data_IF_677789302964
#
_entry.id   IF_677789302964
#
_cell.length_a   1.000
_cell.length_b   1.000
_cell.length_c   1.000
_cell.angle_alpha   90.00
_cell.angle_beta   90.00
_cell.angle_gamma   90.00
#
_symmetry.space_group_name_H-M   'P 1'
#
loop_
_entity.id
_entity.type
_entity.pdbx_description
1 polymer ?
#
# COMPACT_ATOMS: atom_id res chain seq x y z
N UNK A 1 33.54 7.49 87.72
CA UNK A 1 32.07 8.49 88.04
C UNK A 1 32.40 9.72 86.88
N UNK A 2 31.70 10.52 86.51
CA UNK A 2 29.83 10.34 86.93
C UNK A 2 29.62 10.55 85.19
N UNK A 3 28.21 10.11 84.25
CA UNK A 3 27.16 9.45 84.70
C UNK A 3 26.36 9.62 83.62
N UNK A 4 25.30 8.31 83.56
CA UNK A 4 24.25 8.49 82.73
C UNK A 4 23.15 9.07 82.92
N UNK A 5 22.49 9.80 81.71
CA UNK A 5 21.62 9.25 81.71
C UNK A 5 20.23 9.09 80.10
N UNK A 6 19.70 7.66 79.88
CA UNK A 6 18.43 7.22 79.67
C UNK A 6 17.77 8.05 79.04
N UNK A 7 16.55 7.63 77.71
CA UNK A 7 15.56 7.83 77.68
C UNK A 7 15.05 7.16 76.24
N UNK A 8 13.84 7.42 75.61
CA UNK A 8 13.07 6.19 75.93
C UNK A 8 12.79 5.27 74.59
N UNK A 9 11.96 4.50 74.88
CA UNK A 9 10.73 3.56 74.12
C UNK A 9 10.10 3.79 73.00
N UNK A 10 9.54 2.84 72.22
CA UNK A 10 8.60 3.04 71.23
C UNK A 10 8.34 3.58 69.56
N UNK A 11 7.65 2.81 68.60
CA UNK A 11 7.00 2.20 68.69
C UNK A 11 6.69 1.48 67.30
N UNK A 12 6.07 0.15 67.27
CA UNK A 12 5.67 -1.02 66.65
C UNK A 12 5.04 -0.36 65.13
N UNK A 13 5.12 -0.51 63.99
CA UNK A 13 4.44 -0.30 63.03
C UNK A 13 4.23 -1.53 61.75
N UNK A 14 3.10 -2.23 61.78
CA UNK A 14 2.94 -3.57 61.18
C UNK A 14 2.76 -3.02 59.83
N UNK A 15 3.22 -3.43 58.71
CA UNK A 15 2.91 -2.63 57.16
C UNK A 15 2.63 -4.16 56.28
N UNK A 16 1.32 -4.58 55.61
CA UNK A 16 0.47 -5.54 54.98
C UNK A 16 1.45 -6.03 53.69
N UNK A 17 1.22 -6.90 53.41
CA UNK A 17 1.41 -7.62 52.10
C UNK A 17 0.11 -7.85 50.82
N UNK A 18 0.01 -6.65 50.33
CA UNK A 18 -1.13 -6.60 49.09
C UNK A 18 -0.73 -7.33 48.28
N UNK A 19 -0.55 -8.54 47.13
CA UNK A 19 -0.74 -8.72 46.18
C UNK A 19 -1.85 -8.15 45.00
N UNK A 20 -0.90 -7.23 44.26
CA UNK A 20 -1.24 -6.97 43.12
C UNK A 20 -1.14 -8.35 41.76
N UNK A 21 -2.34 -8.71 41.47
CA UNK A 21 -2.69 -9.60 40.28
C UNK A 21 -2.73 -8.96 39.22
N UNK A 22 -1.77 -8.56 38.40
CA UNK A 22 -1.61 -7.88 37.36
C UNK A 22 -2.09 -8.65 35.92
N UNK A 23 -3.16 -7.87 35.64
CA UNK A 23 -4.00 -8.93 34.37
C UNK A 23 -2.91 -8.23 32.97
N UNK A 24 -2.23 -9.07 32.58
CA UNK A 24 -1.68 -8.65 31.75
C UNK A 24 -2.15 -8.81 30.02
N UNK A 25 -2.87 -7.25 29.85
CA UNK A 25 -3.70 -7.48 28.16
C UNK A 25 -2.86 -7.92 27.27
N UNK A 26 -2.54 -9.06 26.61
CA UNK A 26 -1.92 -9.54 25.60
C UNK A 26 -2.20 -8.47 24.38
N UNK A 27 -1.70 -7.06 24.00
CA UNK A 27 -2.02 -6.52 22.98
C UNK A 27 -1.43 -7.71 21.59
N UNK A 28 -1.99 -8.71 20.70
CA UNK A 28 -2.12 -8.68 19.90
C UNK A 28 -1.40 -8.26 18.78
N UNK A 29 0.25 -8.30 18.29
CA UNK A 29 0.55 -7.78 17.20
C UNK A 29 0.02 -7.79 16.01
N UNK A 30 -1.24 -7.14 15.43
CA UNK A 30 -0.79 -7.14 13.98
C UNK A 30 0.05 -7.02 13.36
N UNK A 31 0.53 -7.74 12.72
CA UNK A 31 1.57 -7.92 11.54
C UNK A 31 1.15 -6.84 10.81
N UNK A 32 2.66 -6.22 9.94
CA UNK A 32 2.21 -5.14 9.26
C UNK A 32 2.05 -5.73 7.90
N UNK A 33 1.17 -4.83 6.98
CA UNK A 33 1.08 -5.25 5.58
C UNK A 33 1.98 -4.06 4.62
N UNK A 34 2.44 -4.70 4.06
CA UNK A 34 3.90 -3.95 3.23
C UNK A 34 2.86 -3.79 1.65
N UNK A 35 2.71 -2.64 1.43
CA UNK A 35 2.35 -2.42 0.50
C UNK A 35 3.50 -2.16 -0.54
N UNK A 36 3.84 -3.24 -1.43
CA UNK A 36 4.60 -3.55 -2.56
C UNK A 36 4.05 -3.14 -3.95
N UNK A 37 5.29 -2.35 -4.33
CA UNK A 37 4.99 -1.62 -6.31
C UNK A 37 4.02 -1.51 -6.09
N UNK A 38 3.11 -0.24 -5.33
CA UNK A 38 2.68 0.72 -5.68
C UNK A 38 3.29 1.60 -7.55
N UNK A 39 2.68 1.43 -8.50
CA UNK A 39 3.23 2.14 -9.62
C UNK A 39 2.16 2.83 -10.33
N UNK A 40 2.30 3.87 -10.48
CA UNK A 40 1.50 5.25 -10.93
C UNK A 40 2.12 5.55 -11.93
N UNK A 41 1.11 5.24 -13.45
CA UNK A 41 0.95 5.79 -14.98
C UNK A 41 -0.12 6.81 -15.00
N UNK A 42 0.65 7.98 -16.18
CA UNK A 42 -0.31 8.95 -16.42
C UNK A 42 -0.01 9.13 -17.89
N UNK A 43 -1.03 9.29 -18.62
CA UNK A 43 -1.79 9.66 -20.05
C UNK A 43 -2.34 10.59 -19.58
N UNK A 44 -2.39 12.00 -20.07
CA UNK A 44 -2.51 12.81 -20.26
C UNK A 44 -3.16 13.04 -21.74
N UNK A 45 -3.95 13.65 -22.03
CA UNK A 45 -4.24 13.87 -23.90
C UNK A 45 -3.55 14.48 -23.84
N UNK A 46 -2.50 15.73 -23.57
CA UNK A 46 -1.60 16.83 -24.07
C UNK A 46 -0.73 16.66 -23.39
N UNK A 47 0.33 16.65 -22.94
CA UNK A 47 1.93 16.67 -22.61
C UNK A 47 1.50 18.06 -21.40
N UNK A 48 1.42 17.60 -20.20
CA UNK A 48 1.13 18.15 -19.19
C UNK A 48 2.01 18.47 -18.05
N UNK A 49 2.08 19.83 -17.61
CA UNK A 49 3.52 19.39 -15.99
C UNK A 49 1.94 19.50 -14.74
N UNK A 50 2.54 18.35 -14.20
CA UNK A 50 1.28 17.70 -13.28
C UNK A 50 2.38 17.96 -11.89
N UNK A 51 1.60 18.24 -10.81
CA UNK A 51 2.03 18.02 -9.26
C UNK A 51 0.98 16.91 -9.10
N UNK A 52 1.63 15.89 -8.38
CA UNK A 52 0.83 14.84 -7.98
C UNK A 52 1.47 14.21 -6.86
N UNK A 53 0.54 14.77 -5.64
CA UNK A 53 0.15 14.36 -3.76
C UNK A 53 -0.19 12.90 -4.03
N UNK A 54 0.38 12.22 -3.27
CA UNK A 54 -0.18 10.92 -2.43
C UNK A 54 0.03 10.95 -1.03
N UNK A 55 -1.53 10.92 -0.34
CA UNK A 55 -2.10 10.92 0.59
C UNK A 55 -2.14 8.83 0.91
N UNK A 56 -1.17 8.93 1.87
CA UNK A 56 -1.01 7.10 2.51
C UNK A 56 -1.14 7.20 3.91
N UNK A 57 -2.12 6.43 4.22
CA UNK A 57 -2.48 5.75 5.65
C UNK A 57 -1.51 4.62 6.17
N UNK A 58 -0.50 5.21 6.54
CA UNK A 58 0.88 4.25 6.78
C UNK A 58 2.35 5.43 6.41
N UNK A 59 3.15 4.74 6.67
CA UNK A 59 4.35 4.66 6.45
C UNK A 59 5.38 4.40 4.91
N UNK A 60 5.36 5.62 4.32
CA UNK A 60 6.06 5.42 3.02
C UNK A 60 7.54 5.04 3.83
N UNK A 61 7.93 3.55 3.08
CA UNK A 61 9.22 3.36 2.95
C UNK A 61 10.22 3.58 1.94
N UNK A 62 9.77 3.79 0.85
CA UNK A 62 10.69 4.04 -0.79
C UNK A 62 9.83 4.74 -1.46
N UNK A 63 10.47 5.38 -2.06
CA UNK A 63 9.69 6.41 -3.43
C UNK A 63 10.75 6.59 -4.55
N UNK A 64 10.19 6.32 -5.45
CA UNK A 64 11.13 6.88 -6.86
C UNK A 64 10.32 7.27 -8.15
N UNK A 65 10.72 8.32 -9.40
CA UNK A 65 11.42 9.28 -8.56
C UNK A 65 11.77 10.22 -7.63
N UNK A 66 12.55 10.69 -6.82
CA UNK A 66 12.61 11.33 -5.62
C UNK A 66 11.39 12.61 -5.33
N UNK A 67 10.61 12.77 -4.22
CA UNK A 67 9.53 13.60 -4.57
C UNK A 67 9.66 15.00 -4.27
N UNK A 68 9.55 16.07 -4.30
CA UNK A 68 9.90 17.43 -4.04
C UNK A 68 9.57 17.22 -2.61
N UNK A 69 8.79 17.03 -1.93
CA UNK A 69 8.16 16.73 -0.89
C UNK A 69 7.75 15.39 -0.45
N UNK A 70 8.30 14.80 0.42
CA UNK A 70 7.98 13.93 1.74
C UNK A 70 7.84 14.15 3.12
N UNK A 71 6.70 13.45 3.60
CA UNK A 71 6.72 13.12 5.38
C UNK A 71 6.21 11.60 5.23
N UNK A 72 5.71 11.33 6.68
CA UNK A 72 5.22 10.00 6.59
C UNK A 72 4.07 9.76 6.31
N UNK A 73 3.88 8.94 4.94
CA UNK A 73 2.42 8.47 4.59
C UNK A 73 2.67 9.63 3.23
N UNK A 74 3.15 10.63 3.50
CA UNK A 74 2.93 11.88 2.24
C UNK A 74 4.14 11.97 1.28
N UNK A 75 3.67 11.99 -0.13
CA UNK A 75 4.96 12.54 -1.10
C UNK A 75 3.83 13.51 -1.94
N UNK A 76 4.99 14.09 -2.96
CA UNK A 76 4.61 15.54 -3.50
C UNK A 76 5.58 15.03 -5.14
N UNK A 77 5.50 14.70 -6.06
CA UNK A 77 5.98 14.94 -7.48
C UNK A 77 5.71 16.06 -8.29
N UNK A 78 6.70 16.73 -9.26
CA UNK A 78 6.20 17.66 -10.22
C UNK A 78 7.01 16.67 -10.93
N UNK A 79 6.46 16.60 -12.26
CA UNK A 79 6.71 16.40 -13.51
C UNK A 79 5.81 16.41 -14.25
N UNK A 80 6.31 16.51 -15.49
CA UNK A 80 5.81 16.83 -16.77
C UNK A 80 5.78 15.35 -17.42
N UNK A 81 4.02 14.93 -17.84
CA UNK A 81 3.46 13.68 -18.04
C UNK A 81 3.02 13.70 -19.48
N UNK A 82 3.40 13.15 -20.77
CA UNK A 82 3.20 13.09 -21.92
C UNK A 82 2.44 11.62 -22.27
N UNK A 83 1.64 12.35 -23.38
CA UNK A 83 0.30 10.91 -23.40
C UNK A 83 0.95 10.16 -24.00
N UNK A 84 1.84 9.41 -24.36
CA UNK A 84 2.63 7.82 -24.37
C UNK A 84 3.22 7.27 -23.05
N UNK A 85 2.97 8.21 -21.83
CA UNK A 85 3.14 7.76 -20.71
C UNK A 85 4.76 7.69 -20.31
N UNK A 86 5.17 8.54 -21.00
CA UNK A 86 6.72 9.31 -20.02
C UNK A 86 6.49 10.44 -19.48
N UNK A 87 7.49 10.11 -18.38
CA UNK A 87 7.47 11.31 -17.37
C UNK A 87 9.02 11.69 -17.16
N UNK A 88 9.10 12.74 -17.59
CA UNK A 88 9.94 14.06 -17.29
C UNK A 88 10.12 14.85 -15.85
N UNK A 89 11.16 14.94 -15.56
CA UNK A 89 11.09 15.87 -14.01
C UNK A 89 12.36 17.34 -14.45
N UNK A 90 12.25 18.11 -13.98
CA UNK A 90 12.66 19.70 -14.16
C UNK A 90 14.43 19.70 -14.71
N UNK A 91 14.77 18.45 -14.45
CA UNK A 91 16.55 18.18 -15.22
C UNK A 91 16.09 17.63 -16.64
N UNK A 92 14.93 17.14 -16.87
CA UNK A 92 15.05 16.71 -18.31
C UNK A 92 14.94 15.16 -18.29
N UNK A 93 15.12 14.33 -17.21
CA UNK A 93 15.51 12.88 -16.66
C UNK A 93 14.09 12.53 -17.58
N UNK A 94 13.89 11.55 -17.76
CA UNK A 94 12.74 10.65 -17.73
C UNK A 94 12.44 9.14 -16.90
N UNK A 95 11.27 8.77 -16.71
CA UNK A 95 10.99 7.88 -16.18
C UNK A 95 9.48 7.45 -16.55
N UNK A 96 9.30 6.32 -16.48
CA UNK A 96 8.42 5.14 -16.64
C UNK A 96 6.94 5.82 -15.94
N UNK A 97 7.36 5.81 -15.14
CA UNK A 97 6.30 5.88 -13.46
C UNK A 97 6.88 6.63 -12.54
N UNK A 98 5.63 6.63 -11.42
CA UNK A 98 5.99 7.45 -10.36
C UNK A 98 6.06 6.29 -9.49
N UNK A 99 6.51 5.66 -8.51
CA UNK A 99 6.51 4.29 -7.37
C UNK A 99 6.71 4.74 -5.88
N UNK A 100 6.46 3.45 -5.89
CA UNK A 100 6.59 3.97 -4.05
C UNK A 100 6.43 2.38 -3.25
N UNK A 101 6.97 2.38 -2.29
CA UNK A 101 6.72 1.13 -1.23
C UNK A 101 5.98 1.58 0.26
N UNK A 102 5.46 1.43 1.02
CA UNK A 102 5.37 1.78 2.09
C UNK A 102 4.87 0.33 3.35
N UNK A 103 4.68 0.73 4.52
CA UNK A 103 4.14 -0.60 5.53
C UNK A 103 2.48 0.72 6.04
N UNK A 104 1.57 -0.39 6.25
CA UNK A 104 0.37 -0.36 6.57
C UNK A 104 -0.47 -1.12 7.38
N UNK A 105 -1.72 -0.48 8.30
CA UNK A 105 -2.05 -1.57 9.19
C UNK A 105 -2.81 -2.63 8.34
N UNK A 106 -1.78 -4.15 8.94
CA UNK A 106 -2.85 -5.45 8.10
C UNK A 106 -4.34 -5.58 8.61
N UNK A 107 -4.88 -4.40 8.32
CA UNK A 107 -6.66 -4.66 8.42
C UNK A 107 -7.61 -5.80 6.94
N UNK A 108 -6.96 -5.79 6.57
CA UNK A 108 -7.67 -6.80 4.85
C UNK A 108 -7.43 -8.37 5.02
N UNK A 109 -8.47 -8.64 4.98
CA UNK A 109 -8.86 -10.02 5.15
C UNK A 109 -9.56 -10.60 4.00
N UNK A 110 -8.68 -12.17 3.44
CA UNK A 110 -9.27 -12.53 2.53
C UNK A 110 -10.49 -13.49 2.11
N UNK A 111 -12.28 -12.62 1.82
CA UNK A 111 -13.06 -13.56 2.20
C UNK A 111 -13.64 -14.33 0.78
N UNK A 112 -13.25 -13.58 -0.06
CA UNK A 112 -13.09 -13.88 -1.46
C UNK A 112 -12.05 -13.88 -2.57
N UNK A 113 -11.74 -14.72 -3.19
CA UNK A 113 -10.41 -14.83 -4.11
C UNK A 113 -10.23 -16.37 -4.99
N UNK A 114 -9.69 -16.19 -6.15
CA UNK A 114 -8.96 -17.01 -6.99
C UNK A 114 -7.96 -17.98 -6.39
N UNK A 115 -8.09 -19.25 -6.39
CA UNK A 115 -6.66 -19.82 -5.70
C UNK A 115 -5.97 -20.31 -7.14
N UNK A 116 -4.57 -19.87 -7.49
CA UNK A 116 -4.28 -19.71 -8.41
C UNK A 116 -2.68 -21.00 -8.46
N UNK A 117 -2.35 -21.65 -9.31
CA UNK A 117 -1.78 -22.55 -9.24
C UNK A 117 -0.37 -21.65 -10.03
N UNK A 118 0.84 -22.04 -9.58
CA UNK A 118 2.02 -21.80 -10.25
C UNK A 118 2.06 -21.83 -11.19
N UNK A 119 1.63 -22.83 -12.13
CA UNK A 119 1.33 -23.45 -13.44
C UNK A 119 0.59 -21.88 -14.40
N UNK A 120 -0.31 -21.53 -13.59
CA UNK A 120 -1.60 -21.14 -14.50
C UNK A 120 -1.36 -19.47 -13.91
N UNK A 121 -0.40 -19.23 -13.26
CA UNK A 121 -0.35 -17.64 -12.49
C UNK A 121 -0.08 -16.53 -13.61
N UNK A 122 0.94 -16.89 -14.55
CA UNK A 122 0.70 -15.85 -15.66
C UNK A 122 -0.33 -15.93 -17.07
N UNK A 123 -1.51 -16.33 -17.06
CA UNK A 123 -2.25 -16.76 -17.91
C UNK A 123 -3.37 -16.02 -17.63
N UNK A 124 -3.73 -16.72 -16.03
CA UNK A 124 -4.11 -16.08 -15.01
C UNK A 124 -4.47 -14.44 -14.63
N UNK A 125 -3.18 -14.07 -14.40
CA UNK A 125 -2.78 -12.59 -14.61
C UNK A 125 -3.25 -11.86 -15.80
N UNK A 126 -3.00 -12.13 -16.78
CA UNK A 126 -3.34 -12.01 -17.95
C UNK A 126 -4.30 -11.73 -18.57
N UNK A 127 -5.46 -12.31 -18.52
CA UNK A 127 -6.81 -12.29 -18.33
C UNK A 127 -7.71 -11.52 -17.15
N UNK A 128 -7.48 -10.98 -15.79
CA UNK A 128 -7.73 -10.64 -15.00
C UNK A 128 -7.11 -9.01 -15.00
N UNK A 129 -5.98 -9.28 -15.29
CA UNK A 129 -5.62 -7.37 -15.22
C UNK A 129 -6.01 -6.88 -16.63
N UNK A 130 -5.99 -7.57 -17.86
CA UNK A 130 -6.82 -7.08 -19.08
C UNK A 130 -8.53 -6.58 -18.90
N UNK A 131 -9.08 -7.64 -18.14
CA UNK A 131 -10.28 -7.52 -18.17
C UNK A 131 -10.52 -5.62 -17.02
N UNK A 132 -9.98 -5.82 -16.18
CA UNK A 132 -9.66 -5.15 -14.91
C UNK A 132 -8.90 -3.38 -15.80
N UNK A 133 -8.58 -3.79 -17.38
CA UNK A 133 -8.47 -2.66 -17.85
C UNK A 133 -6.56 -2.02 -18.05
N UNK A 134 -5.65 -2.74 -17.32
CA UNK A 134 -4.16 -2.71 -17.85
C UNK A 134 -3.93 -2.80 -18.98
N UNK A 135 -2.81 -2.03 -19.63
CA UNK A 135 -2.23 -2.27 -21.03
C UNK A 135 -1.36 -3.61 -21.40
N UNK A 136 -1.16 -4.36 -21.99
CA UNK A 136 -0.29 -5.35 -22.29
C UNK A 136 1.24 -4.99 -21.66
N UNK A 137 1.25 -3.46 -21.49
CA UNK A 137 2.55 -3.39 -20.97
C UNK A 137 2.85 -3.37 -19.62
N UNK A 138 1.70 -2.55 -19.34
CA UNK A 138 1.28 -2.57 -17.64
C UNK A 138 1.23 -3.90 -17.03
N UNK A 139 0.48 -4.77 -17.33
CA UNK A 139 0.30 -5.99 -17.14
C UNK A 139 1.88 -6.81 -16.94
N UNK A 140 2.58 -6.96 -18.40
CA UNK A 140 3.83 -7.74 -18.60
C UNK A 140 4.70 -7.20 -17.07
N UNK A 141 4.41 -5.70 -16.69
CA UNK A 141 5.33 -4.87 -15.30
C UNK A 141 4.78 -5.82 -14.28
N UNK A 142 3.56 -5.95 -14.29
CA UNK A 142 2.62 -6.30 -12.88
C UNK A 142 2.86 -8.48 -12.71
N UNK A 143 3.29 -8.75 -14.12
CA UNK A 143 3.23 -10.42 -13.81
C UNK A 143 5.24 -10.26 -13.66
N UNK A 144 5.74 -9.36 -14.24
CA UNK A 144 7.17 -9.98 -14.28
C UNK A 144 7.56 -9.78 -12.39
N UNK A 145 6.71 -9.20 -11.97
CA UNK A 145 6.91 -8.49 -9.93
C UNK A 145 6.11 -9.57 -9.20
N UNK A 146 5.04 -9.82 -9.29
CA UNK A 146 4.22 -10.61 -8.79
C UNK A 146 4.03 -12.05 -9.07
N UNK A 147 4.67 -12.66 -10.19
CA UNK A 147 4.13 -13.44 -11.30
C UNK A 147 5.32 -14.75 -10.45
N UNK A 148 6.69 -14.32 -10.25
CA UNK A 148 7.84 -15.15 -9.37
C UNK A 148 7.05 -15.40 -8.05
N UNK A 149 6.81 -14.53 -7.06
CA UNK A 149 5.85 -14.95 -5.80
C UNK A 149 5.07 -15.35 -5.67
N UNK A 150 4.00 -15.71 -6.61
CA UNK A 150 3.19 -16.41 -7.02
C UNK A 150 4.03 -17.67 -6.91
N UNK A 151 4.29 -18.16 -8.07
CA UNK A 151 4.93 -19.42 -8.29
C UNK A 151 5.67 -19.93 -6.97
N UNK A 152 6.84 -19.14 -6.53
CA UNK A 152 7.13 -19.86 -5.23
C UNK A 152 6.66 -20.25 -4.61
N UNK A 153 5.30 -19.87 -4.12
CA UNK A 153 4.67 -20.12 -3.14
C UNK A 153 3.49 -21.79 -3.78
N UNK A 154 3.80 -22.30 -4.99
CA UNK A 154 3.56 -23.39 -5.25
C UNK A 154 1.63 -22.85 -5.83
N UNK A 155 1.15 -22.80 -4.96
CA UNK A 155 -0.22 -22.02 -5.18
C UNK A 155 -0.83 -20.92 -4.19
N UNK A 156 -1.61 -20.30 -4.42
CA UNK A 156 -1.68 -18.41 -3.48
C UNK A 156 -3.54 -18.28 -3.69
N UNK A 157 -3.48 -18.15 -2.68
CA UNK A 157 -4.88 -16.96 -3.26
C UNK A 157 -4.76 -15.81 -3.16
N UNK A 158 -5.71 -15.54 -4.64
CA UNK A 158 -5.52 -13.44 -5.36
C UNK A 158 -6.52 -13.23 -4.71
N UNK A 159 -6.60 -12.20 -4.14
CA UNK A 159 -7.76 -11.34 -3.96
C UNK A 159 -7.59 -10.08 -4.44
N UNK A 160 -8.14 -9.90 -5.27
CA UNK A 160 -8.50 -8.33 -5.82
C UNK A 160 -9.07 -7.17 -4.87
N UNK A 161 -8.21 -6.61 -3.91
CA UNK A 161 -8.51 -5.32 -2.89
C UNK A 161 -8.63 -4.02 -3.65
N UNK A 162 -9.09 -3.58 -4.64
CA UNK A 162 -8.43 -2.50 -4.89
C UNK A 162 -9.20 -1.65 -4.28
N UNK A 163 -11.05 -1.82 -4.14
CA UNK A 163 -11.56 -0.63 -3.32
C UNK A 163 -11.09 -0.43 -1.68
N UNK A 164 -10.62 -1.06 -1.17
CA UNK A 164 -10.00 -1.10 0.19
C UNK A 164 -8.51 -0.31 0.12
N UNK A 165 -7.63 -0.82 -0.72
CA UNK A 165 -6.75 0.11 -0.83
C UNK A 165 -6.86 1.29 -1.55
N UNK A 166 -8.33 1.54 -1.90
CA UNK A 166 -8.00 3.05 -2.73
C UNK A 166 -8.22 3.97 -1.49
N UNK A 167 -9.09 3.52 -0.44
CA UNK A 167 -9.36 4.33 0.72
C UNK A 167 -8.15 4.51 1.60
N UNK A 168 -7.21 3.93 1.68
CA UNK A 168 -5.94 4.05 1.87
C UNK A 168 -4.46 4.40 1.08
N UNK A 169 -4.85 4.55 0.05
CA UNK A 169 -4.25 5.33 -1.08
C UNK A 169 -4.69 6.28 -2.10
N UNK A 170 -4.43 7.87 -1.34
CA UNK A 170 -5.40 8.91 -2.48
C UNK A 170 -4.96 9.84 -3.05
N UNK A 171 -4.69 10.33 -4.17
CA UNK A 171 -4.12 11.09 -4.80
C UNK A 171 -4.59 12.19 -5.47
N UNK A 172 -3.89 13.30 -5.26
CA UNK A 172 -4.81 14.43 -5.65
C UNK A 172 -3.71 14.63 -6.93
N UNK A 173 -4.10 15.30 -8.25
CA UNK A 173 -3.40 15.69 -9.33
C UNK A 173 -3.67 17.30 -9.57
N UNK A 174 -2.86 18.17 -9.12
CA UNK A 174 -2.95 19.65 -9.93
C UNK A 174 -1.93 20.01 -11.13
N UNK A 175 -2.39 20.93 -12.05
CA UNK A 175 -1.58 21.90 -13.01
C UNK A 175 -0.29 22.49 -11.89
N UNK A 176 1.19 22.06 -12.42
CA UNK A 176 2.01 22.34 -11.45
C UNK A 176 2.19 24.17 -11.54
N UNK A 177 1.92 24.41 -12.61
CA UNK A 177 1.86 26.38 -12.71
C UNK A 177 0.85 26.67 -11.80
N UNK A 178 -0.17 26.49 -12.16
CA UNK A 178 -1.11 27.40 -11.45
C UNK A 178 -1.87 26.86 -10.05
N UNK A 179 -1.74 25.89 -9.83
CA UNK A 179 -2.01 24.84 -8.75
C UNK A 179 -3.63 24.46 -8.92
N UNK A 180 -4.36 24.79 -10.03
CA UNK A 180 -5.40 24.05 -10.06
C UNK A 180 -5.72 22.43 -10.42
N UNK A 181 -6.60 22.43 -9.94
CA UNK A 181 -7.15 20.40 -9.89
C UNK A 181 -7.46 20.50 -10.94
N UNK A 182 -6.51 19.19 -10.94
CA UNK A 182 -6.38 18.03 -12.47
C UNK A 182 -7.06 16.93 -12.22
N UNK A 183 -8.70 16.41 -12.76
CA UNK A 183 -8.87 15.07 -12.55
C UNK A 183 -9.12 14.34 -13.86
N UNK A 184 -8.15 12.80 -13.69
CA UNK A 184 -8.57 12.24 -14.64
C UNK A 184 -9.52 11.80 -14.95
N UNK A 185 -10.09 12.18 -16.66
CA UNK A 185 -11.32 11.15 -16.73
C UNK A 185 -11.65 9.97 -16.72
N UNK A 186 -10.26 8.95 -16.44
CA UNK A 186 -10.27 7.37 -16.49
C UNK A 186 -9.39 7.63 -15.23
N UNK A 187 -9.76 6.39 -14.22
CA UNK A 187 -8.39 6.57 -13.03
C UNK A 187 -8.85 4.75 -12.66
N UNK A 188 -7.39 4.06 -13.21
CA UNK A 188 -7.73 2.19 -13.37
C UNK A 188 -6.93 2.08 -12.03
N UNK A 189 -7.24 1.36 -11.40
CA UNK A 189 -6.26 0.79 -10.12
C UNK A 189 -6.55 -0.72 -9.82
N UNK A 190 -5.45 -1.55 -9.90
CA UNK A 190 -5.47 -3.06 -9.18
C UNK A 190 -4.76 -3.11 -8.24
N UNK A 191 -4.85 -3.50 -7.19
CA UNK A 191 -4.44 -4.14 -5.96
C UNK A 191 -4.52 -5.24 -5.52
N UNK A 192 -3.93 -6.07 -5.65
CA UNK A 192 -3.99 -7.78 -5.02
C UNK A 192 -3.31 -8.06 -3.76
N UNK A 193 -3.96 -9.22 -2.69
CA UNK A 193 -3.75 -9.62 -1.66
C UNK A 193 -3.05 -10.94 -2.11
N UNK A 194 -1.83 -11.25 -2.07
CA UNK A 194 -1.16 -12.99 -2.31
C UNK A 194 -0.91 -13.27 -0.74
N UNK A 195 -2.12 -13.94 -0.55
CA UNK A 195 -1.95 -15.17 0.78
C UNK A 195 -1.76 -16.90 0.59
N UNK A 196 -2.12 -17.10 1.91
CA UNK A 196 -1.66 -19.26 1.51
C UNK A 196 -3.25 -19.45 0.86
N UNK A 197 -3.54 -20.37 0.55
CA UNK A 197 -4.66 -20.97 0.29
C UNK A 197 -5.52 -21.62 1.57
N UNK A 198 -6.87 -21.12 1.76
CA UNK A 198 -7.53 -21.34 2.47
C UNK A 198 -7.82 -22.51 2.63
N UNK A 199 -8.16 -23.25 3.97
CA UNK A 199 -8.26 -24.42 4.62
C UNK A 199 -9.71 -25.36 4.24
N UNK A 200 -11.16 -23.94 4.09
CA UNK A 200 -12.06 -23.82 3.59
C UNK A 200 -12.21 -23.03 2.60
N UNK A 201 -12.54 -23.36 1.11
CA UNK A 201 -12.71 -22.66 -0.08
C UNK A 201 -13.93 -21.47 0.32
N UNK A 202 -13.07 -20.87 -0.53
CA UNK A 202 -13.98 -19.00 -0.11
C UNK A 202 -14.46 -18.50 -1.61
N UNK A 203 -15.43 -17.87 -1.83
CA UNK A 203 -16.34 -17.46 -2.89
C UNK A 203 -15.20 -16.98 -4.11
N UNK A 204 -15.69 -17.32 -5.37
CA UNK A 204 -14.39 -16.46 -6.66
C UNK A 204 -15.07 -15.12 -6.54
N UNK A 205 -14.11 -14.24 -6.40
CA UNK A 205 -14.87 -13.20 -7.08
C UNK A 205 -15.32 -12.61 -8.38
N UNK A 206 -16.41 -11.66 -8.01
CA UNK A 206 -17.23 -11.76 -9.64
C UNK A 206 -16.22 -9.74 -9.95
N UNK A 207 -15.03 -9.74 -11.05
CA UNK A 207 -14.69 -8.44 -11.29
C UNK A 207 -15.48 -7.87 -12.73
N UNK A 208 -15.97 -6.65 -12.59
CA UNK A 208 -16.40 -5.78 -13.48
C UNK A 208 -15.39 -5.95 -14.38
N UNK A 209 -15.27 -5.84 -15.53
CA UNK A 209 -14.90 -4.71 -16.78
C UNK A 209 -14.13 -3.44 -16.52
N UNK A 210 -13.58 -2.51 -16.63
CA UNK A 210 -12.98 -1.38 -16.16
C UNK A 210 -13.51 -0.26 -17.28
N UNK A 211 -13.32 0.83 -16.54
CA UNK A 211 -14.06 1.83 -17.56
C UNK A 211 -13.03 1.83 -19.09
N UNK A 212 -13.94 2.39 -20.37
CA UNK A 212 -12.74 2.94 -21.40
C UNK A 212 -11.55 3.89 -20.67
N UNK A 213 -10.96 3.33 -21.45
CA UNK A 213 -9.64 4.95 -21.45
C UNK A 213 -9.83 6.02 -22.33
N UNK A 214 -10.60 7.33 -21.83
CA UNK A 214 -10.26 8.19 -22.44
C UNK A 214 -10.25 9.64 -21.69
N UNK A 215 -10.09 10.82 -22.39
CA UNK A 215 -9.10 11.91 -21.92
C UNK A 215 -7.98 11.44 -20.98
N UNK A 216 -7.63 11.87 -20.13
CA UNK A 216 -6.47 11.96 -19.36
C UNK A 216 -6.94 10.71 -18.56
N UNK A 217 -5.81 9.57 -18.71
CA UNK A 217 -6.19 8.31 -17.93
C UNK A 217 -4.79 8.46 -16.90
N UNK A 218 -4.82 7.91 -15.30
CA UNK A 218 -4.25 7.37 -14.71
C UNK A 218 -3.99 6.06 -14.69
N UNK A 219 -3.17 5.07 -14.34
CA UNK A 219 -3.05 4.38 -13.98
C UNK A 219 -2.37 3.73 -12.89
N UNK A 220 -2.78 3.04 -11.80
CA UNK A 220 -2.02 2.38 -10.75
C UNK A 220 -1.95 1.29 -10.76
N UNK A 221 -0.84 0.42 -10.32
CA UNK A 221 -1.49 -0.97 -9.81
C UNK A 221 0.18 -1.57 -8.79
N UNK A 222 -0.64 -2.51 -7.93
CA UNK A 222 0.33 -2.64 -6.71
C UNK A 222 0.04 -4.14 -6.18
N UNK A 223 0.38 -4.23 -4.76
CA UNK A 223 -0.10 -5.60 -3.94
C UNK A 223 0.65 -5.62 -2.57
N UNK A 224 0.16 -6.43 -2.13
CA UNK A 224 0.52 -6.92 -0.65
C UNK A 224 0.65 -8.14 -0.62
N UNK A 225 2.00 -8.87 0.21
CA UNK A 225 1.43 -10.34 0.58
C UNK A 225 1.45 -10.45 1.99
N UNK A 226 0.61 -11.90 2.35
CA UNK A 226 -0.03 -12.17 3.39
C UNK A 226 0.47 -13.20 4.13
#
# INVERSE_FOLDING_TARGET
MPRSPKADLTRRGLLLLGSLTGVAMLAGCASDQNAKKPVLYLYPSVTTALSVSLDYQGRLTYTYPKPQTQANGHATWQVTASPDGDLTDASGRHYPSLFWEGEGPATSTQEEGFVVHADAAAAFLEEKLSLLGLSQHEAAEFITFWGPRIAERGSALITFATDEYARRAVYRFTDASSGADVVPDTFIRVYVLIGEVPQTPVPEQKLAPAPARTGFTAVEWGGAEL
#
